data_IF_856015291356
#
_entry.id   IF_856015291356
#
_cell.length_a   1.000
_cell.length_b   1.000
_cell.length_c   1.000
_cell.angle_alpha   90.00
_cell.angle_beta   90.00
_cell.angle_gamma   90.00
#
_symmetry.space_group_name_H-M   'P 1'
#
loop_
_entity.id
_entity.type
_entity.pdbx_description
1 polymer ?
#
# COMPACT_ATOMS: atom_id res chain seq x y z
N UNK A 1 -8.74 18.39 -17.89
CA UNK A 1 -8.53 17.21 -17.73
C UNK A 1 -9.80 16.56 -17.20
N UNK A 2 -10.17 15.77 -18.02
CA UNK A 2 -11.51 15.24 -16.97
C UNK A 2 -11.57 14.53 -15.37
N UNK A 3 -12.04 14.79 -14.84
CA UNK A 3 -12.28 14.27 -13.34
C UNK A 3 -11.78 12.42 -13.41
N UNK A 4 -10.92 11.94 -12.90
CA UNK A 4 -10.91 10.54 -12.79
C UNK A 4 -12.28 10.17 -12.29
N UNK A 5 -13.12 8.86 -13.01
CA UNK A 5 -14.15 8.17 -12.67
C UNK A 5 -14.30 7.86 -11.13
N UNK A 6 -13.32 7.73 -10.06
CA UNK A 6 -13.26 7.56 -8.85
C UNK A 6 -13.65 8.85 -8.55
N UNK A 7 -13.47 9.52 -8.79
CA UNK A 7 -13.35 11.24 -8.06
C UNK A 7 -14.59 12.45 -8.47
N UNK A 8 -15.00 11.18 -9.71
CA UNK A 8 -16.77 12.05 -9.91
C UNK A 8 -17.77 12.06 -8.34
N UNK A 9 -18.92 12.86 -8.34
CA UNK A 9 -19.16 13.04 -7.57
C UNK A 9 -20.44 11.58 -7.44
N UNK A 10 -20.75 10.74 -6.54
CA UNK A 10 -22.02 9.90 -6.75
C UNK A 10 -23.00 10.27 -6.81
N UNK A 11 -23.72 10.71 -8.02
CA UNK A 11 -25.12 11.62 -8.23
C UNK A 11 -25.74 9.89 -8.26
N UNK A 12 -26.65 9.77 -7.23
CA UNK A 12 -27.70 8.60 -6.81
C UNK A 12 -28.28 8.54 -8.44
N UNK A 13 -28.92 9.88 -8.78
CA UNK A 13 -29.81 10.34 -9.76
C UNK A 13 -29.97 11.60 -9.93
N UNK A 14 -30.81 12.06 -10.71
CA UNK A 14 -31.71 13.11 -10.96
C UNK A 14 -32.96 13.08 -11.06
N UNK A 15 -33.66 13.87 -9.98
CA UNK A 15 -35.08 14.05 -9.91
C UNK A 15 -35.26 15.56 -10.91
N UNK A 16 -36.44 14.98 -11.62
CA UNK A 16 -36.31 16.18 -13.23
C UNK A 16 -37.97 15.76 -13.45
N UNK A 17 -38.34 17.16 -13.70
CA UNK A 17 -40.04 16.79 -13.70
C UNK A 17 -40.18 17.48 -15.38
N UNK A 18 -40.58 17.19 -16.29
CA UNK A 18 -41.35 17.68 -17.40
C UNK A 18 -41.71 19.19 -17.58
N UNK A 19 -42.46 19.47 -16.60
CA UNK A 19 -43.55 20.42 -15.94
C UNK A 19 -44.13 20.47 -14.52
N UNK A 20 -43.63 22.19 -14.49
CA UNK A 20 -43.61 21.88 -12.52
C UNK A 20 -43.93 23.75 -12.18
N UNK A 21 -45.37 23.84 -11.61
CA UNK A 21 -45.57 24.65 -11.49
C UNK A 21 -46.27 24.98 -9.55
N UNK A 22 -45.37 25.95 -9.15
CA UNK A 22 -45.20 26.28 -7.45
C UNK A 22 -45.43 27.32 -7.27
N UNK A 23 -46.39 27.47 -6.80
CA UNK A 23 -47.23 29.07 -6.79
C UNK A 23 -47.36 30.13 -7.85
N UNK A 24 -47.59 29.57 -8.56
CA UNK A 24 -47.89 30.28 -10.51
C UNK A 24 -46.75 30.59 -11.05
N UNK A 25 -45.70 29.96 -10.20
CA UNK A 25 -44.42 30.33 -10.97
C UNK A 25 -43.67 28.73 -12.03
N UNK A 26 -43.65 29.05 -13.10
CA UNK A 26 -43.31 27.82 -13.56
C UNK A 26 -41.79 27.55 -14.09
N UNK A 27 -41.59 25.96 -13.47
CA UNK A 27 -40.24 26.02 -13.05
C UNK A 27 -39.92 24.74 -14.04
N UNK A 28 -39.83 24.84 -15.35
CA UNK A 28 -39.69 23.56 -15.90
C UNK A 28 -37.98 23.37 -16.48
N UNK A 29 -37.84 22.48 -17.17
CA UNK A 29 -36.20 22.40 -17.45
C UNK A 29 -35.58 21.95 -15.88
N UNK A 30 -34.16 22.18 -16.37
CA UNK A 30 -33.41 22.29 -14.82
C UNK A 30 -33.40 23.10 -14.10
N UNK A 31 -34.78 24.02 -13.69
CA UNK A 31 -35.28 24.37 -12.51
C UNK A 31 -35.53 23.80 -11.66
N UNK A 32 -36.54 22.29 -12.33
CA UNK A 32 -37.07 21.76 -11.03
C UNK A 32 -35.95 20.61 -11.07
N UNK A 33 -34.89 21.05 -11.44
CA UNK A 33 -33.74 19.33 -11.38
C UNK A 33 -33.03 19.19 -9.55
N UNK A 34 -33.74 18.56 -9.17
CA UNK A 34 -32.95 18.06 -7.90
C UNK A 34 -32.22 16.84 -8.17
N UNK A 35 -31.22 16.57 -7.32
CA UNK A 35 -30.15 15.79 -7.42
C UNK A 35 -30.63 14.71 -6.01
N UNK A 36 -30.82 14.00 -6.62
CA UNK A 36 -31.05 12.61 -5.68
C UNK A 36 -30.12 12.46 -4.37
N UNK A 37 -29.71 12.13 -3.05
CA UNK A 37 -29.08 11.97 -2.13
C UNK A 37 -27.46 11.61 -2.60
N UNK A 38 -26.84 12.88 -1.80
CA UNK A 38 -25.35 12.94 -2.25
C UNK A 38 -24.89 12.14 -0.91
N UNK A 39 -25.44 11.99 0.18
CA UNK A 39 -24.63 11.31 1.31
C UNK A 39 -24.26 9.77 1.50
N UNK A 40 -22.50 10.21 1.16
CA UNK A 40 -21.88 8.97 1.11
C UNK A 40 -22.22 8.33 2.59
N UNK A 41 -22.64 7.54 2.54
CA UNK A 41 -22.98 6.82 3.98
C UNK A 41 -21.63 6.08 4.43
N UNK A 42 -20.60 5.46 3.34
CA UNK A 42 -19.59 4.46 3.29
C UNK A 42 -18.35 5.23 3.83
N UNK A 43 -18.36 6.56 4.58
CA UNK A 43 -17.40 7.15 4.80
C UNK A 43 -16.83 6.22 6.18
N UNK A 44 -15.94 5.76 6.38
CA UNK A 44 -15.32 5.44 7.90
C UNK A 44 -14.13 6.39 8.45
N UNK A 45 -14.87 7.21 9.32
CA UNK A 45 -13.72 8.11 9.63
C UNK A 45 -11.96 7.29 10.29
N UNK A 46 -12.34 5.86 10.71
CA UNK A 46 -10.78 5.58 11.65
C UNK A 46 -9.70 5.40 10.55
N UNK A 47 -10.36 5.31 8.98
CA UNK A 47 -9.40 5.05 8.31
C UNK A 47 -8.23 6.03 8.34
N UNK A 48 -8.63 7.38 7.89
CA UNK A 48 -8.32 8.37 8.46
C UNK A 48 -6.98 8.53 9.56
N UNK A 49 -7.86 8.55 11.15
CA UNK A 49 -7.31 8.50 12.45
C UNK A 49 -6.35 7.09 12.24
N UNK A 50 -6.35 5.74 11.96
CA UNK A 50 -5.04 5.20 12.09
C UNK A 50 -4.18 5.28 11.47
N UNK A 51 -4.05 5.81 9.70
CA UNK A 51 -3.16 6.16 9.07
C UNK A 51 -2.23 7.19 9.58
N UNK A 52 -3.10 7.98 10.13
CA UNK A 52 -2.38 9.30 10.63
C UNK A 52 -2.18 9.38 11.82
N UNK A 53 -2.31 8.34 12.87
CA UNK A 53 -1.52 8.02 13.70
C UNK A 53 -0.04 7.09 13.56
N UNK A 54 -0.02 6.52 12.36
CA UNK A 54 0.91 5.83 12.13
C UNK A 54 2.41 6.94 11.98
N UNK A 55 3.94 5.99 12.02
CA UNK A 55 5.11 7.53 11.60
C UNK A 55 5.09 7.24 10.06
N UNK A 56 4.86 6.44 9.34
CA UNK A 56 4.52 6.41 7.78
C UNK A 56 3.55 7.53 7.54
N UNK A 57 2.25 7.46 7.89
CA UNK A 57 1.15 8.61 7.83
C UNK A 57 1.29 9.35 8.37
N UNK A 58 2.00 10.08 9.45
CA UNK A 58 1.52 11.47 10.01
C UNK A 58 1.76 12.77 9.58
N UNK A 59 2.38 12.74 8.02
CA UNK A 59 2.40 13.91 7.45
C UNK A 59 0.68 13.69 6.50
N UNK A 60 0.16 13.06 6.47
CA UNK A 60 -1.10 12.50 5.42
C UNK A 60 -1.62 14.22 5.32
N UNK A 61 -1.67 14.96 6.75
CA UNK A 61 -2.79 16.29 7.24
C UNK A 61 -2.34 17.12 6.10
N UNK A 62 -0.85 17.47 6.14
CA UNK A 62 -0.46 18.59 5.13
C UNK A 62 -0.72 18.33 3.48
N UNK A 63 -1.71 17.12 3.22
CA UNK A 63 -2.05 17.64 1.71
C UNK A 63 -3.26 18.02 1.32
N UNK A 64 -3.04 19.06 0.61
CA UNK A 64 -3.68 20.31 -0.11
C UNK A 64 -4.57 19.79 -1.78
N UNK A 65 -3.95 18.41 -1.79
CA UNK A 65 -4.33 17.89 -3.57
C UNK A 65 -3.84 18.67 -4.73
N UNK A 66 -2.59 19.38 -4.26
CA UNK A 66 -1.92 19.88 -5.91
C UNK A 66 -1.74 18.85 -7.02
N UNK A 67 -1.59 17.34 -6.34
CA UNK A 67 -0.97 16.64 -7.80
C UNK A 67 0.12 16.66 -8.22
N UNK A 68 0.78 17.36 -7.94
CA UNK A 68 2.36 17.17 -8.32
C UNK A 68 2.75 15.98 -8.18
N UNK A 69 2.44 15.14 -6.84
CA UNK A 69 3.02 13.45 -6.17
C UNK A 69 2.38 12.72 -7.95
N UNK A 70 0.79 13.12 -8.19
CA UNK A 70 0.58 11.79 -9.10
C UNK A 70 0.93 12.76 -10.67
N UNK A 71 1.92 13.56 -10.94
CA UNK A 71 2.55 14.14 -11.46
C UNK A 71 3.85 13.74 -12.57
N UNK A 72 4.40 13.47 -11.21
CA UNK A 72 5.92 13.47 -10.98
C UNK A 72 6.28 11.54 -10.89
N UNK A 73 4.80 10.95 -10.66
CA UNK A 73 4.53 9.56 -10.35
C UNK A 73 5.43 8.85 -12.11
N UNK A 74 6.30 8.10 -11.80
CA UNK A 74 6.57 7.03 -13.06
C UNK A 74 5.76 5.97 -13.19
N UNK A 75 5.03 5.45 -12.27
CA UNK A 75 4.60 4.62 -12.19
C UNK A 75 2.90 4.49 -12.92
N UNK A 76 2.79 5.97 -12.94
CA UNK A 76 1.19 6.62 -13.48
C UNK A 76 1.33 6.25 -14.90
N UNK A 77 2.56 6.22 -15.45
CA UNK A 77 2.99 5.59 -17.25
C UNK A 77 2.58 4.66 -17.47
N UNK A 78 2.86 3.52 -16.53
CA UNK A 78 2.57 2.03 -16.71
C UNK A 78 1.05 1.65 -16.08
N UNK A 79 0.74 2.18 -15.58
CA UNK A 79 -0.64 2.02 -13.88
C UNK A 79 -1.62 3.25 -14.29
N UNK A 80 -2.43 3.81 -15.00
CA UNK A 80 -3.19 4.83 -15.37
C UNK A 80 -4.00 5.18 -13.82
N UNK A 81 -4.17 3.70 -13.37
CA UNK A 81 -5.23 3.81 -12.09
C UNK A 81 -4.24 4.75 -10.78
N UNK A 82 -2.67 4.47 -11.31
CA UNK A 82 -1.76 4.72 -10.23
C UNK A 82 -1.91 6.00 -9.94
N UNK A 83 -2.44 6.87 -8.47
CA UNK A 83 -2.82 8.16 -8.31
C UNK A 83 -2.16 8.25 -6.60
N UNK A 84 -0.75 8.88 -6.34
CA UNK A 84 -0.70 9.28 -4.87
C UNK A 84 -1.50 9.83 -4.40
N UNK A 85 -1.77 10.85 -5.24
CA UNK A 85 -2.86 12.30 -4.82
C UNK A 85 -4.26 11.72 -4.28
N UNK A 86 -4.73 10.58 -5.38
CA UNK A 86 -6.21 9.89 -5.00
C UNK A 86 -6.09 9.17 -3.88
N UNK A 87 -4.73 8.63 -3.73
CA UNK A 87 -4.86 7.82 -2.85
C UNK A 87 -5.01 8.10 -1.55
N UNK A 88 -4.52 9.62 -1.19
CA UNK A 88 -4.53 10.04 -0.14
C UNK A 88 -5.74 10.32 0.08
N UNK A 89 -6.46 11.09 -1.21
CA UNK A 89 -7.68 11.69 -0.72
C UNK A 89 -8.87 10.51 -0.76
N UNK A 90 -8.80 9.37 -1.12
CA UNK A 90 -9.46 8.22 -0.49
C UNK A 90 -9.62 7.86 0.95
N UNK A 91 -8.51 7.91 1.11
CA UNK A 91 -7.65 7.05 2.62
C UNK A 91 -8.67 8.86 3.46
N UNK A 92 -8.36 10.07 3.55
CA UNK A 92 -9.16 10.87 3.80
C UNK A 92 -10.51 11.14 4.06
N UNK A 93 -10.81 10.12 3.05
CA UNK A 93 -12.55 10.51 2.82
C UNK A 93 -13.26 9.06 3.52
N UNK A 94 -12.12 8.25 4.13
CA UNK A 94 -12.39 6.80 4.73
C UNK A 94 -13.00 5.79 3.69
N UNK A 95 -13.18 6.24 2.48
CA UNK A 95 -13.68 5.14 1.32
C UNK A 95 -12.79 4.25 0.88
N UNK A 96 -12.85 2.97 2.54
CA UNK A 96 -12.59 1.72 2.03
C UNK A 96 -12.75 1.12 0.65
N UNK A 97 -13.81 1.29 0.17
CA UNK A 97 -14.18 0.27 -0.29
C UNK A 97 -13.36 0.67 -2.44
N UNK A 98 -13.43 1.95 -2.72
CA UNK A 98 -12.43 2.33 -3.41
C UNK A 98 -10.64 2.20 -3.23
N UNK A 99 -10.17 2.29 -1.96
CA UNK A 99 -9.33 1.39 -1.84
C UNK A 99 -8.90 -0.01 -2.11
N UNK A 100 -9.57 -0.79 -1.43
CA UNK A 100 -9.62 -2.31 -1.60
C UNK A 100 -9.83 -2.40 -3.39
N UNK A 101 -10.54 -1.75 -3.98
CA UNK A 101 -10.69 -1.78 -5.71
C UNK A 101 -9.54 -1.57 -5.73
N UNK A 102 -8.71 -0.25 -5.38
CA UNK A 102 -7.37 -0.12 -6.30
C UNK A 102 -5.87 -0.51 -5.59
N UNK A 103 -6.39 -1.57 -4.85
CA UNK A 103 -5.12 -2.66 -3.78
C UNK A 103 -3.88 -2.85 -5.09
N UNK A 104 -3.97 -3.29 -6.22
CA UNK A 104 -3.32 -3.47 -7.33
C UNK A 104 -2.45 -2.81 -7.49
N UNK A 105 -3.19 -1.37 -7.39
CA UNK A 105 -2.56 -0.08 -7.81
C UNK A 105 -1.60 0.18 -6.71
N UNK A 106 -2.40 0.20 -5.53
CA UNK A 106 -1.30 1.03 -4.73
C UNK A 106 -0.16 0.01 -4.19
N UNK A 107 0.36 -0.88 -4.05
CA UNK A 107 1.11 -2.26 -4.04
C UNK A 107 2.04 -2.27 -5.33
N UNK A 108 1.97 -1.18 -6.50
CA UNK A 108 2.69 -0.64 -7.51
C UNK A 108 3.94 -0.04 -7.14
N UNK A 109 3.77 1.05 -6.12
CA UNK A 109 4.93 1.91 -5.44
C UNK A 109 6.32 1.15 -4.95
N UNK A 110 7.22 1.97 -6.14
CA UNK A 110 8.51 1.31 -6.29
C UNK A 110 9.60 1.87 -5.34
N UNK A 111 9.18 2.61 -4.35
CA UNK A 111 9.96 3.48 -3.30
C UNK A 111 10.57 4.45 -3.96
N UNK A 112 10.84 5.12 -5.01
CA UNK A 112 11.95 6.27 -5.66
C UNK A 112 11.54 7.43 -5.25
N UNK A 113 10.72 7.70 -4.18
CA UNK A 113 10.89 8.80 -3.38
C UNK A 113 10.78 10.34 -3.90
N UNK A 114 10.42 10.38 -5.29
CA UNK A 114 10.41 11.38 -6.37
C UNK A 114 9.49 12.27 -6.13
N UNK A 115 7.72 11.28 -5.68
CA UNK A 115 6.61 12.28 -5.07
C UNK A 115 6.84 13.30 -3.40
N UNK A 116 7.44 12.49 -3.19
CA UNK A 116 7.94 13.08 -1.97
C UNK A 116 8.82 14.12 -1.81
N UNK A 117 9.74 14.18 -1.83
CA UNK A 117 10.82 15.19 -2.69
C UNK A 117 10.12 16.36 -3.68
N UNK A 118 9.04 16.19 -4.26
CA UNK A 118 8.86 17.35 -5.01
C UNK A 118 7.45 18.16 -4.15
N UNK A 119 6.96 17.61 -3.04
CA UNK A 119 5.78 17.75 -2.49
C UNK A 119 5.25 19.26 -1.55
N UNK A 120 5.35 20.28 -2.57
CA UNK A 120 5.12 21.83 -1.86
C UNK A 120 4.94 21.77 -0.14
N UNK A 121 3.86 20.87 -0.04
CA UNK A 121 3.79 20.95 1.72
C UNK A 121 4.55 19.85 2.17
N UNK A 122 5.70 19.48 1.94
CA UNK A 122 6.42 18.28 3.06
C UNK A 122 5.80 16.99 2.97
N UNK A 123 4.51 16.47 2.47
CA UNK A 123 3.92 15.72 2.52
C UNK A 123 5.06 14.03 2.34
N UNK A 124 5.09 13.15 3.06
CA UNK A 124 6.40 12.08 2.79
C UNK A 124 5.44 10.99 2.34
N UNK A 125 4.69 11.47 0.97
CA UNK A 125 3.61 10.88 -0.21
C UNK A 125 4.03 9.62 -0.01
N UNK A 126 5.38 9.15 -0.39
CA UNK A 126 5.71 7.50 -0.70
C UNK A 126 5.42 6.94 0.71
N UNK A 127 5.89 7.59 1.89
CA UNK A 127 5.33 6.38 3.25
C UNK A 127 3.83 6.59 3.63
N UNK A 128 3.32 7.60 3.14
CA UNK A 128 1.66 7.46 3.19
C UNK A 128 1.08 6.77 2.08
N UNK A 129 1.45 6.22 0.99
CA UNK A 129 1.10 5.32 0.14
C UNK A 129 0.94 4.04 0.96
N UNK A 130 2.01 3.74 1.41
CA UNK A 130 2.52 2.46 2.06
C UNK A 130 1.47 2.10 3.46
N UNK A 131 1.43 3.41 4.03
CA UNK A 131 0.57 3.51 5.25
C UNK A 131 -0.74 2.95 5.05
N UNK A 132 -1.29 3.95 3.83
CA UNK A 132 -2.57 3.12 3.18
C UNK A 132 -2.47 1.47 2.85
N UNK A 133 -1.60 1.03 2.37
CA UNK A 133 -1.20 -0.36 2.06
C UNK A 133 -0.94 -1.36 2.96
N UNK A 134 -0.36 -0.51 4.09
CA UNK A 134 -0.40 -1.38 5.41
C UNK A 134 -1.81 -1.64 6.11
N UNK A 135 -2.02 -0.53 5.93
CA UNK A 135 -4.33 -0.35 6.57
C UNK A 135 -4.68 -1.63 5.91
N UNK A 136 -4.75 -1.23 4.96
CA UNK A 136 -5.99 -2.92 3.97
C UNK A 136 -5.28 -3.79 4.39
N UNK A 137 -3.91 -4.52 4.36
CA UNK A 137 -3.61 -5.53 5.06
C UNK A 137 -3.39 -6.18 6.13
N UNK A 138 -3.32 -5.14 6.98
CA UNK A 138 -3.40 -5.54 8.85
C UNK A 138 -5.18 -5.35 9.58
N UNK A 139 -5.66 -5.00 8.27
CA UNK A 139 -7.66 -5.20 8.44
C UNK A 139 -7.61 -6.43 7.55
N UNK A 140 -6.72 -7.02 7.08
CA UNK A 140 -7.09 -8.03 6.25
C UNK A 140 -8.43 -7.88 4.68
N UNK A 141 -8.43 -6.65 4.84
CA UNK A 141 -9.17 -6.40 3.47
C UNK A 141 -8.89 -6.64 2.27
N UNK A 142 -7.79 -6.90 2.01
CA UNK A 142 -6.93 -7.66 0.62
C UNK A 142 -5.89 -8.60 1.31
N UNK A 143 -5.69 -9.23 -0.22
CA UNK A 143 -4.68 -10.17 0.10
C UNK A 143 -3.38 -9.92 0.11
N UNK A 144 -2.71 -10.70 1.04
CA UNK A 144 -1.23 -10.15 0.83
C UNK A 144 -0.66 -10.54 -0.50
N UNK A 145 0.32 -9.59 -1.32
CA UNK A 145 0.81 -9.79 -2.28
C UNK A 145 2.13 -10.30 -2.28
N UNK A 146 2.75 -10.46 -3.98
CA UNK A 146 3.67 -11.62 -3.86
C UNK A 146 5.18 -10.59 -2.82
N UNK A 147 5.46 -9.55 -2.80
CA UNK A 147 6.40 -8.89 -2.14
C UNK A 147 6.12 -8.98 -0.28
N UNK A 148 5.05 -8.58 -0.28
CA UNK A 148 4.60 -8.99 1.25
C UNK A 148 5.16 -9.98 1.69
N UNK A 149 4.34 -11.40 0.81
CA UNK A 149 4.63 -12.61 1.17
C UNK A 149 6.32 -12.99 1.87
N UNK A 150 7.10 -12.54 0.31
CA UNK A 150 8.43 -12.52 0.19
C UNK A 150 8.91 -12.07 1.58
N UNK A 151 8.69 -10.16 2.40
CA UNK A 151 9.54 -9.36 2.98
C UNK A 151 9.10 -10.45 4.39
N UNK A 152 8.41 -11.14 4.68
CA UNK A 152 7.49 -11.62 6.04
C UNK A 152 8.59 -13.03 5.59
N UNK A 153 8.56 -13.95 4.49
CA UNK A 153 9.40 -14.90 4.94
C UNK A 153 11.09 -14.89 5.07
N UNK A 154 11.54 -13.33 4.44
CA UNK A 154 12.92 -12.80 4.43
C UNK A 154 12.98 -12.59 5.87
N UNK A 155 12.17 -11.98 6.67
CA UNK A 155 12.33 -11.17 7.97
C UNK A 155 12.24 -12.44 9.06
N UNK A 156 11.06 -13.07 8.90
CA UNK A 156 11.68 -14.55 9.70
C UNK A 156 12.62 -15.72 9.54
N UNK A 157 13.35 -15.73 8.26
CA UNK A 157 14.56 -16.31 8.05
C UNK A 157 15.81 -15.61 8.87
N UNK A 158 15.70 -14.45 8.47
CA UNK A 158 17.33 -13.43 9.38
C UNK A 158 16.60 -13.74 10.43
N UNK A 159 16.33 -13.31 11.11
CA UNK A 159 15.80 -13.38 12.65
C UNK A 159 16.01 -15.18 13.00
N UNK A 160 15.33 -15.99 12.22
CA UNK A 160 15.84 -17.46 12.68
C UNK A 160 17.45 -18.05 12.46
N UNK A 161 17.92 -17.55 11.49
CA UNK A 161 19.62 -17.41 11.34
C UNK A 161 20.20 -16.57 11.99
N UNK A 162 20.11 -15.77 13.22
CA UNK A 162 20.62 -15.20 14.09
C UNK A 162 21.28 -13.37 13.28
N UNK A 163 20.50 -13.28 12.29
CA UNK A 163 20.82 -11.78 12.16
C UNK A 163 21.19 -11.73 10.77
N UNK A 164 21.70 -12.88 9.65
CA UNK A 164 22.10 -13.19 8.28
C UNK A 164 21.27 -13.93 7.50
N UNK A 165 21.13 -13.48 6.30
CA UNK A 165 20.48 -14.32 5.09
C UNK A 165 21.48 -15.44 4.76
N UNK A 166 20.33 -16.80 4.94
CA UNK A 166 20.75 -18.20 4.57
C UNK A 166 20.57 -18.53 3.11
N UNK A 167 20.36 -18.28 2.44
CA UNK A 167 20.07 -18.62 0.51
C UNK A 167 19.79 -19.84 0.52
N UNK A 168 20.18 -20.90 1.23
CA UNK A 168 19.23 -22.46 1.75
C UNK A 168 18.00 -22.41 2.11
N UNK A 169 17.73 -21.65 3.49
CA UNK A 169 16.39 -21.52 4.32
C UNK A 169 15.43 -20.42 3.88
N UNK A 170 16.11 -19.22 2.90
CA UNK A 170 15.35 -18.79 2.30
C UNK A 170 14.68 -19.13 0.56
N UNK A 171 15.79 -19.35 0.35
CA UNK A 171 15.18 -20.03 -0.95
C UNK A 171 14.48 -21.36 -0.50
N UNK A 172 14.80 -22.62 0.19
CA UNK A 172 13.30 -23.10 0.46
C UNK A 172 12.13 -22.89 0.90
N UNK A 173 12.04 -21.85 1.74
CA UNK A 173 10.56 -21.23 2.19
C UNK A 173 10.62 -20.61 0.86
N UNK A 174 10.77 -19.60 0.16
CA UNK A 174 10.57 -19.28 -1.81
C UNK A 174 10.27 -20.62 -2.19
N UNK A 175 10.11 -21.31 -2.31
CA UNK A 175 10.17 -22.55 -2.88
C UNK A 175 8.36 -22.72 -2.33
N UNK A 176 8.64 -23.18 -1.29
CA UNK A 176 7.79 -23.82 -0.38
C UNK A 176 6.34 -22.42 -0.47
N UNK A 177 6.78 -21.61 -0.98
CA UNK A 177 6.17 -20.34 -0.94
C UNK A 177 5.10 -20.08 -2.31
N UNK A 178 5.40 -21.06 -3.41
CA UNK A 178 5.61 -20.68 -4.62
C UNK A 178 5.78 -20.14 -5.85
N UNK A 179 7.05 -19.48 -5.21
CA UNK A 179 7.43 -18.19 -5.85
C UNK A 179 8.57 -18.66 -6.49
N UNK A 180 9.56 -19.55 -6.39
CA UNK A 180 10.33 -19.98 -7.14
C UNK A 180 9.87 -21.24 -7.45
N UNK A 181 9.79 -21.53 -8.23
CA UNK A 181 10.00 -23.43 -9.06
C UNK A 181 11.46 -23.67 -9.41
N UNK A 182 11.94 -24.53 -8.52
CA UNK A 182 12.90 -25.10 -8.91
C UNK A 182 12.79 -26.85 -9.41
N UNK A 183 13.33 -26.77 -10.77
CA UNK A 183 13.59 -28.04 -11.60
C UNK A 183 14.76 -28.89 -10.90
N UNK A 184 14.70 -30.26 -11.35
CA UNK A 184 15.41 -31.18 -10.95
C UNK A 184 16.75 -30.98 -11.20
N UNK A 185 17.02 -30.61 -12.47
CA UNK A 185 18.39 -29.70 -13.28
C UNK A 185 18.40 -28.64 -12.31
N UNK A 186 17.93 -27.48 -12.05
CA UNK A 186 18.68 -26.65 -11.46
C UNK A 186 18.64 -27.09 -9.63
N UNK A 187 18.54 -27.44 -9.09
CA UNK A 187 18.79 -28.36 -7.80
C UNK A 187 20.21 -29.36 -7.91
N UNK A 188 20.31 -29.89 -9.32
CA UNK A 188 21.94 -30.63 -9.34
C UNK A 188 22.54 -30.01 -9.81
N UNK A 189 22.41 -28.41 -10.67
CA UNK A 189 23.44 -27.49 -10.69
C UNK A 189 24.01 -26.38 -9.52
N UNK A 190 22.85 -25.96 -8.44
CA UNK A 190 22.87 -25.20 -7.46
C UNK A 190 24.12 -26.45 -6.68
N UNK A 191 23.50 -27.65 -6.27
CA UNK A 191 24.09 -28.58 -5.65
C UNK A 191 26.02 -28.67 -6.07
N UNK A 192 25.69 -28.57 -7.60
CA UNK A 192 27.54 -28.72 -7.70
C UNK A 192 28.60 -27.61 -7.40
N UNK A 193 27.61 -26.64 -7.74
CA UNK A 193 28.02 -25.07 -7.60
C UNK A 193 28.37 -24.80 -6.11
N UNK A 194 27.78 -25.22 -5.61
CA UNK A 194 28.26 -25.57 -3.76
C UNK A 194 29.50 -25.65 -3.35
N UNK A 195 29.12 -27.63 -4.02
CA UNK A 195 30.38 -28.76 -3.57
C UNK A 195 31.04 -27.86 -4.12
N UNK A 196 31.99 -27.40 -5.68
CA UNK A 196 32.69 -26.79 -6.09
C UNK A 196 33.59 -25.35 -5.14
N UNK A 197 32.18 -24.79 -4.98
CA UNK A 197 33.03 -23.74 -4.09
C UNK A 197 33.26 -23.64 -2.73
N UNK A 198 33.45 -24.90 -2.05
CA UNK A 198 33.68 -24.78 -0.99
C UNK A 198 32.50 -24.18 0.21
N UNK A 199 31.09 -23.94 -0.39
CA UNK A 199 30.62 -23.20 0.38
C UNK A 199 29.48 -24.17 1.23
N UNK A 200 29.43 -25.48 1.46
CA UNK A 200 28.79 -26.43 1.95
C UNK A 200 28.55 -25.96 3.66
N UNK A 201 29.70 -25.82 4.20
CA UNK A 201 29.79 -25.17 5.53
C UNK A 201 28.95 -23.58 5.75
N UNK A 202 28.80 -22.71 4.97
CA UNK A 202 28.04 -21.38 5.18
C UNK A 202 27.08 -21.72 4.81
N UNK A 203 26.34 -22.67 3.76
CA UNK A 203 24.85 -23.34 3.65
C UNK A 203 24.53 -23.77 4.62
N UNK A 204 24.85 -24.73 5.58
CA UNK A 204 24.42 -25.51 6.67
C UNK A 204 24.35 -24.90 8.25
N UNK A 205 25.10 -23.90 8.03
CA UNK A 205 25.48 -23.55 9.20
C UNK A 205 25.76 -21.79 9.01
N UNK A 206 25.06 -20.94 8.71
CA UNK A 206 25.10 -19.56 8.40
C UNK A 206 25.76 -18.76 9.94
N UNK A 207 26.87 -18.10 8.98
CA UNK A 207 27.02 -17.26 10.34
C UNK A 207 25.81 -16.42 11.16
N UNK A 208 26.47 -15.94 11.95
CA UNK A 208 25.72 -15.47 13.31
C UNK A 208 26.06 -14.22 13.09
N UNK A 209 25.48 -12.79 13.81
CA UNK A 209 25.67 -11.36 13.86
C UNK A 209 26.08 -11.51 15.40
N UNK A 210 27.43 -10.78 15.87
CA UNK A 210 28.05 -10.94 16.80
C UNK A 210 27.07 -10.43 18.17
N UNK A 211 26.90 -10.75 19.33
CA UNK A 211 25.96 -10.92 20.23
C UNK A 211 24.39 -10.89 20.03
N UNK A 212 23.84 -11.20 18.66
CA UNK A 212 22.51 -11.34 17.95
C UNK A 212 21.15 -11.62 19.41
N UNK A 213 21.88 -12.36 20.31
CA UNK A 213 20.68 -12.33 21.58
C UNK A 213 20.02 -10.71 22.00
N UNK A 214 21.32 -10.39 21.93
CA UNK A 214 21.00 -8.59 22.38
C UNK A 214 20.29 -7.99 21.40
N UNK A 215 20.43 -8.30 20.21
CA UNK A 215 19.89 -7.76 18.78
C UNK A 215 18.48 -7.80 18.77
N UNK A 216 18.19 -9.39 18.87
CA UNK A 216 17.23 -9.97 18.81
C UNK A 216 16.04 -9.28 19.57
N UNK A 217 16.45 -9.14 20.97
CA UNK A 217 15.93 -8.87 21.75
C UNK A 217 15.50 -7.36 21.53
N UNK A 218 16.20 -5.82 21.12
CA UNK A 218 15.93 -5.01 20.43
C UNK A 218 14.69 -5.08 19.45
N UNK A 219 15.13 -5.79 18.22
CA UNK A 219 14.09 -5.83 16.99
C UNK A 219 12.84 -6.09 17.47
N UNK A 220 12.92 -7.52 18.51
CA UNK A 220 11.20 -7.82 18.93
C UNK A 220 10.72 -6.95 20.02
N UNK A 221 11.37 -6.05 20.85
CA UNK A 221 10.89 -5.04 21.00
C UNK A 221 10.33 -3.40 20.28
N UNK A 222 10.90 -3.29 19.47
CA UNK A 222 10.82 -2.32 18.56
C UNK A 222 9.61 -2.63 17.41
N UNK A 223 9.50 -4.15 17.00
CA UNK A 223 7.80 -4.31 16.49
C UNK A 223 6.95 -4.76 17.34
N UNK A 224 7.12 -4.83 19.05
CA UNK A 224 5.86 -4.65 19.55
C UNK A 224 5.70 -3.12 19.74
N UNK A 225 6.03 -2.51 19.67
CA UNK A 225 6.08 -0.94 20.22
C UNK A 225 5.11 -0.69 19.10
N UNK A 226 3.73 -0.09 18.95
CA UNK A 226 3.11 1.06 17.72
C UNK A 226 3.58 1.75 18.06
N UNK A 227 4.74 2.43 17.15
CA UNK A 227 5.41 4.23 17.15
C UNK A 227 3.79 5.06 17.02
N UNK A 228 3.68 5.50 18.52
CA UNK A 228 2.28 6.26 17.80
C UNK A 228 3.20 7.86 17.83
N UNK A 229 3.17 8.72 16.60
CA UNK A 229 4.12 9.76 16.80
C UNK A 229 3.71 11.01 17.55
N UNK A 230 4.52 11.57 18.32
CA UNK A 230 4.33 12.38 19.48
C UNK A 230 3.99 13.88 18.99
#
# INVERSE_FOLDING_TARGET
>A
MPIPELEKPIVKGLIQKDKVIVDGVELDGTWNAFMIERTQTGYDPTVWDEIANTLEGVTISACWQCGTCTSGCTMREYDPNYSPRGFIDLARKGDKQALIELQNSLWRCVSCQKCTHRCPKGVLVEEVVHSIHHYLLKHGLVKKDPGTVFDELFLETVIKNGGRISELTLGAAAAKAGMVTLSLKDLINIGAAILKGGLIKDVLRPNRVKNWDRVQKVLEEAMKEEVVPE
#
